data_IF_962172886516
#
_entry.id   IF_962172886516
#
_cell.length_a   1.000
_cell.length_b   1.000
_cell.length_c   1.000
_cell.angle_alpha   90.00
_cell.angle_beta   90.00
_cell.angle_gamma   90.00
#
_symmetry.space_group_name_H-M   'P 1'
#
loop_
_entity.id
_entity.type
_entity.pdbx_description
1 polymer ?
#
# COMPACT_ATOMS: atom_id res chain seq x y z
N UNK A 1 9.44 -13.90 12.33
CA UNK A 1 9.22 -12.41 12.52
C UNK A 1 9.30 -12.03 13.73
N UNK A 2 8.29 -13.50 14.54
CA UNK A 2 8.10 -13.23 16.18
C UNK A 2 9.27 -12.92 16.66
N UNK A 3 10.28 -13.83 16.47
CA UNK A 3 11.46 -14.47 16.91
C UNK A 3 11.99 -13.15 16.77
N UNK A 4 12.13 -12.38 16.00
CA UNK A 4 13.31 -11.73 15.40
C UNK A 4 12.86 -10.16 15.80
N UNK A 5 11.57 -10.33 16.83
CA UNK A 5 11.23 -9.01 17.80
C UNK A 5 10.68 -7.65 17.14
N UNK A 6 9.97 -8.80 15.90
CA UNK A 6 8.92 -7.75 14.62
C UNK A 6 7.50 -7.65 16.03
N UNK A 7 7.29 -6.38 16.14
CA UNK A 7 5.70 -5.83 16.87
C UNK A 7 4.53 -5.66 15.72
N UNK A 8 4.45 -5.44 14.92
CA UNK A 8 3.39 -4.87 13.85
C UNK A 8 3.00 -5.92 12.88
N UNK A 9 2.45 -6.92 12.46
CA UNK A 9 2.26 -7.60 11.19
C UNK A 9 1.32 -7.14 10.57
N UNK A 10 1.91 -7.07 9.38
CA UNK A 10 0.97 -6.91 8.30
C UNK A 10 0.31 -8.14 7.65
N UNK A 11 -0.91 -8.53 7.81
CA UNK A 11 -1.41 -9.53 7.01
C UNK A 11 -1.79 -9.20 5.73
N UNK A 12 -1.42 -9.94 4.63
CA UNK A 12 -1.62 -9.67 3.30
C UNK A 12 -2.25 -10.79 2.82
N UNK A 13 -3.68 -11.25 2.69
CA UNK A 13 -4.05 -12.16 1.72
C UNK A 13 -4.69 -11.95 0.56
N UNK A 14 -3.85 -11.26 -0.09
CA UNK A 14 -4.01 -10.75 -1.67
C UNK A 14 -4.29 -11.95 -2.66
N UNK A 15 -3.54 -13.05 -2.37
CA UNK A 15 -3.40 -14.34 -3.41
C UNK A 15 -4.90 -15.14 -3.31
N UNK A 16 -5.43 -14.77 -1.97
CA UNK A 16 -6.45 -15.09 -1.45
C UNK A 16 -7.99 -14.24 -1.82
N UNK A 17 -7.51 -12.73 -2.94
CA UNK A 17 -8.91 -12.17 -3.08
C UNK A 17 -9.46 -12.52 -4.57
N UNK A 18 -10.32 -12.45 -4.97
CA UNK A 18 -11.00 -13.23 -5.94
C UNK A 18 -10.99 -11.52 -7.03
N UNK A 19 -10.81 -11.25 -7.88
CA UNK A 19 -10.80 -10.00 -8.63
C UNK A 19 -12.01 -9.82 -9.19
N UNK A 20 -12.43 -11.18 -9.90
CA UNK A 20 -13.27 -10.81 -10.81
C UNK A 20 -14.59 -10.86 -10.29
N UNK A 21 -14.70 -11.00 -9.04
CA UNK A 21 -15.87 -11.07 -8.37
C UNK A 21 -16.84 -10.37 -8.79
N UNK A 22 -16.74 -9.02 -9.25
CA UNK A 22 -17.37 -7.91 -9.64
C UNK A 22 -18.09 -8.12 -11.39
N UNK A 23 -17.92 -8.41 -11.75
CA UNK A 23 -17.87 -8.90 -13.21
C UNK A 23 -18.57 -10.60 -13.70
N UNK A 24 -18.09 -11.46 -12.92
CA UNK A 24 -18.98 -12.61 -12.88
C UNK A 24 -20.42 -12.97 -12.65
N UNK A 25 -21.08 -13.53 -12.97
CA UNK A 25 -22.43 -13.79 -13.36
C UNK A 25 -22.84 -14.49 -12.02
N UNK A 26 -24.37 -14.37 -11.36
CA UNK A 26 -24.73 -14.57 -10.41
C UNK A 26 -24.84 -16.71 -10.42
N UNK A 27 -25.11 -17.48 -11.59
CA UNK A 27 -24.68 -18.43 -11.55
C UNK A 27 -23.51 -18.94 -10.96
N UNK A 28 -22.30 -18.61 -11.36
CA UNK A 28 -20.81 -18.34 -11.18
C UNK A 28 -20.76 -17.77 -9.79
N UNK A 29 -21.10 -17.09 -9.39
CA UNK A 29 -20.74 -16.21 -7.67
C UNK A 29 -21.51 -17.59 -6.92
N UNK A 30 -22.48 -18.32 -7.42
CA UNK A 30 -23.35 -19.48 -6.31
C UNK A 30 -22.45 -20.67 -6.42
N UNK A 31 -21.85 -21.04 -7.48
CA UNK A 31 -20.39 -21.86 -7.74
C UNK A 31 -19.69 -21.88 -7.16
N UNK A 32 -19.02 -20.20 -6.83
CA UNK A 32 -17.91 -19.88 -5.96
C UNK A 32 -18.16 -20.42 -4.61
N UNK A 33 -19.30 -20.16 -4.26
CA UNK A 33 -19.71 -19.67 -2.84
C UNK A 33 -20.05 -21.02 -2.24
N UNK A 34 -20.24 -21.83 -2.97
CA UNK A 34 -20.38 -23.43 -2.15
C UNK A 34 -19.05 -23.97 -2.49
N UNK A 35 -17.85 -23.64 -2.83
CA UNK A 35 -16.62 -24.18 -2.49
C UNK A 35 -15.65 -23.32 -1.55
N UNK A 36 -16.65 -22.42 -0.95
CA UNK A 36 -15.60 -21.09 0.09
C UNK A 36 -15.32 -22.02 0.72
N UNK A 37 -14.18 -22.07 2.18
CA UNK A 37 -13.59 -22.03 3.06
C UNK A 37 -14.48 -21.64 4.33
N UNK A 38 -15.88 -22.51 4.42
CA UNK A 38 -16.76 -22.24 5.06
C UNK A 38 -16.66 -22.79 6.41
N UNK A 39 -15.26 -24.18 6.66
CA UNK A 39 -15.12 -24.02 7.66
C UNK A 39 -14.44 -23.07 9.04
N UNK A 40 -13.21 -22.51 7.66
CA UNK A 40 -12.57 -20.95 8.86
C UNK A 40 -13.35 -20.06 8.50
N UNK A 41 -14.10 -19.58 7.72
CA UNK A 41 -15.72 -18.46 8.16
C UNK A 41 -16.29 -18.89 9.35
N UNK A 42 -16.59 -20.40 9.96
CA UNK A 42 -17.34 -20.08 10.68
C UNK A 42 -18.63 -20.47 10.32
N UNK A 43 -19.16 -20.55 9.52
CA UNK A 43 -20.31 -20.28 9.36
C UNK A 43 -21.37 -20.51 7.65
N UNK A 44 -22.25 -20.26 7.24
CA UNK A 44 -22.42 -20.85 6.09
C UNK A 44 -23.40 -19.71 5.48
N UNK A 45 -23.62 -19.60 4.05
CA UNK A 45 -24.18 -18.45 3.44
C UNK A 45 -25.52 -18.47 3.79
N UNK A 46 -26.54 -19.17 4.46
CA UNK A 46 -27.82 -19.02 5.46
C UNK A 46 -27.51 -18.25 5.97
N UNK A 47 -26.58 -18.42 7.30
CA UNK A 47 -26.63 -17.75 8.42
C UNK A 47 -25.92 -16.15 7.97
N UNK A 48 -24.96 -16.44 7.23
CA UNK A 48 -24.14 -14.99 7.47
C UNK A 48 -24.73 -14.50 6.48
N UNK A 49 -25.70 -14.71 5.14
CA UNK A 49 -26.48 -13.63 4.72
C UNK A 49 -27.73 -12.97 5.71
N UNK A 50 -28.19 -13.89 6.39
CA UNK A 50 -29.42 -13.39 7.26
C UNK A 50 -28.69 -12.12 8.44
N UNK A 51 -27.23 -12.45 8.29
CA UNK A 51 -26.66 -11.06 9.15
C UNK A 51 -26.56 -10.04 8.62
N UNK A 52 -27.11 -9.64 6.85
CA UNK A 52 -27.02 -8.57 6.61
C UNK A 52 -28.26 -8.49 5.85
N UNK A 53 -29.17 -9.30 5.21
CA UNK A 53 -30.30 -9.11 4.66
C UNK A 53 -31.35 -8.41 5.43
N UNK A 54 -31.65 -7.17 4.58
CA UNK A 54 -33.12 -7.06 5.38
C UNK A 54 -32.71 -6.06 7.08
N UNK A 55 -32.10 -5.49 7.26
CA UNK A 55 -30.76 -4.44 7.84
C UNK A 55 -30.43 -3.74 7.01
N UNK A 56 -30.68 -2.55 7.85
CA UNK A 56 -29.88 -0.67 7.37
C UNK A 56 -29.05 -1.05 8.54
N UNK A 57 -27.70 -0.72 8.12
CA UNK A 57 -26.55 -0.17 8.71
C UNK A 57 -26.16 1.43 8.61
N UNK A 58 -26.47 1.72 9.77
CA UNK A 58 -26.44 3.28 9.97
C UNK A 58 -25.27 4.12 10.49
N UNK A 59 -23.70 4.40 9.82
CA UNK A 59 -22.80 4.26 10.35
C UNK A 59 -22.06 6.06 10.69
N UNK A 60 -22.95 6.83 9.78
CA UNK A 60 -23.26 8.05 9.99
C UNK A 60 -24.50 9.04 9.60
N UNK A 61 -24.65 10.46 9.85
CA UNK A 61 -25.28 10.72 9.30
C UNK A 61 -25.75 10.81 7.24
N UNK A 62 -24.37 10.82 6.98
CA UNK A 62 -24.29 10.61 5.48
C UNK A 62 -23.72 9.23 5.09
N UNK A 63 -23.98 8.30 5.55
CA UNK A 63 -23.61 6.63 5.00
C UNK A 63 -24.66 6.01 5.63
N UNK A 64 -25.43 5.08 5.28
CA UNK A 64 -25.97 3.91 4.94
C UNK A 64 -25.71 3.01 4.66
N UNK A 65 -25.95 1.71 4.63
CA UNK A 65 -25.19 0.53 3.92
C UNK A 65 -26.92 -0.35 4.07
N UNK A 66 -27.42 -0.53 3.49
CA UNK A 66 -28.04 -1.28 2.90
C UNK A 66 -27.91 -2.81 1.81
N UNK A 67 -27.33 -3.79 2.20
CA UNK A 67 -27.25 -4.80 1.43
C UNK A 67 -27.69 -6.06 0.61
N UNK A 68 -27.75 -5.97 -0.30
CA UNK A 68 -28.69 -7.16 -1.03
C UNK A 68 -28.01 -8.18 -1.28
N UNK A 69 -28.52 -9.66 -1.95
CA UNK A 69 -28.05 -10.65 -1.68
C UNK A 69 -26.93 -10.67 -2.81
N UNK A 70 -27.33 -9.93 -3.91
CA UNK A 70 -26.02 -9.75 -5.02
C UNK A 70 -24.88 -9.55 -4.46
N UNK A 71 -24.86 -8.17 -3.88
CA UNK A 71 -23.56 -7.83 -3.41
C UNK A 71 -22.82 -8.14 -2.29
N UNK A 72 -23.63 -8.81 -1.18
CA UNK A 72 -23.38 -10.02 -0.27
C UNK A 72 -22.63 -11.45 -0.71
N UNK A 73 -23.45 -11.85 -1.97
CA UNK A 73 -22.55 -13.01 -2.78
C UNK A 73 -21.23 -12.35 -3.26
N UNK A 74 -21.26 -11.67 -4.21
CA UNK A 74 -19.95 -10.52 -4.49
C UNK A 74 -18.55 -10.69 -3.60
N UNK A 75 -19.20 -9.87 -2.21
CA UNK A 75 -17.87 -9.76 -1.22
C UNK A 75 -17.76 -10.97 -0.70
N UNK A 76 -18.76 -12.07 -0.12
CA UNK A 76 -18.30 -13.42 0.17
C UNK A 76 -17.38 -13.66 -1.01
N UNK A 77 -17.02 -14.09 -2.41
CA UNK A 77 -16.78 -14.69 -3.39
C UNK A 77 -15.16 -13.60 -3.47
N UNK A 78 -15.18 -12.63 -3.13
CA UNK A 78 -14.09 -11.84 -2.92
C UNK A 78 -13.27 -11.86 -2.06
N UNK A 79 -13.81 -11.56 -0.59
CA UNK A 79 -13.02 -11.70 0.24
C UNK A 79 -13.36 -12.88 1.28
N UNK A 80 -14.37 -13.81 1.56
CA UNK A 80 -14.61 -14.77 1.99
C UNK A 80 -13.16 -15.54 2.19
N UNK A 81 -12.27 -15.88 1.31
CA UNK A 81 -11.29 -16.77 1.71
C UNK A 81 -10.28 -16.40 2.08
N UNK A 82 -9.86 -14.86 2.11
CA UNK A 82 -9.03 -14.24 2.77
C UNK A 82 -9.42 -13.90 3.99
N UNK A 83 -10.76 -13.38 4.47
CA UNK A 83 -11.35 -13.42 5.71
C UNK A 83 -10.52 -15.05 6.58
N UNK A 84 -10.92 -15.97 5.89
CA UNK A 84 -10.63 -17.49 6.17
C UNK A 84 -9.38 -17.49 6.32
N UNK A 85 -8.25 -16.85 5.90
CA UNK A 85 -6.95 -17.04 5.90
C UNK A 85 -6.24 -16.07 6.75
N UNK A 86 -7.09 -14.78 6.88
CA UNK A 86 -6.47 -13.81 8.57
C UNK A 86 -6.89 -14.39 9.22
N UNK A 87 -7.49 -15.23 9.73
CA UNK A 87 -8.20 -15.76 10.96
C UNK A 87 -7.07 -16.68 11.36
N UNK A 88 -7.07 -17.82 10.29
CA UNK A 88 -5.74 -18.51 10.33
C UNK A 88 -4.43 -18.25 10.85
N UNK A 89 -4.23 -16.98 9.92
CA UNK A 89 -2.40 -16.26 10.38
C UNK A 89 -2.66 -15.75 11.58
N UNK A 90 -3.99 -15.04 12.11
CA UNK A 90 -4.15 -14.17 13.65
C UNK A 90 -4.51 -15.65 14.81
N UNK A 91 -4.80 -16.31 14.64
CA UNK A 91 -5.17 -17.61 15.42
C UNK A 91 -3.61 -18.72 15.55
N UNK A 92 -2.76 -18.37 14.32
CA UNK A 92 -1.27 -18.86 14.87
C UNK A 92 -0.61 -17.88 15.67
N UNK A 93 -0.73 -16.32 15.67
CA UNK A 93 0.36 -15.65 16.40
C UNK A 93 -0.32 -15.63 17.56
N UNK A 94 -1.67 -15.82 17.92
CA UNK A 94 -1.84 -15.82 19.40
C UNK A 94 -1.40 -17.01 20.12
N UNK A 95 -2.23 -17.92 19.54
CA UNK A 95 -1.80 -19.65 20.04
C UNK A 95 -0.17 -19.76 20.50
N UNK A 96 0.39 -19.15 19.23
CA UNK A 96 1.91 -19.63 19.29
C UNK A 96 2.98 -18.85 20.64
N UNK A 97 2.13 -17.42 20.74
CA UNK A 97 2.57 -16.31 21.14
C UNK A 97 1.27 -15.61 22.38
N UNK A 98 1.28 -16.10 23.35
CA UNK A 98 0.02 -15.85 23.69
C UNK A 98 0.16 -14.25 24.86
N UNK A 99 1.50 -14.31 24.92
CA UNK A 99 1.98 -13.34 25.55
C UNK A 99 2.55 -12.30 25.34
N UNK A 100 2.85 -12.50 23.62
CA UNK A 100 3.29 -11.29 22.97
C UNK A 100 2.63 -10.65 22.59
N UNK A 101 2.77 -9.05 23.02
CA UNK A 101 2.19 -7.92 22.56
C UNK A 101 2.81 -7.53 21.16
N UNK A 102 1.57 -7.65 20.33
CA UNK A 102 1.53 -7.87 18.62
C UNK A 102 0.42 -6.96 18.15
N UNK A 103 0.67 -6.13 17.43
CA UNK A 103 0.12 -5.34 16.73
C UNK A 103 -0.35 -5.99 15.25
N UNK A 104 -1.46 -5.96 15.29
CA UNK A 104 -2.51 -6.27 14.11
C UNK A 104 -2.70 -5.34 12.53
N UNK A 105 -1.84 -5.61 11.14
CA UNK A 105 -2.13 -4.59 10.84
C UNK A 105 -3.31 -5.83 9.28
N UNK A 106 -4.31 -5.32 8.81
CA UNK A 106 -4.84 -6.22 7.26
C UNK A 106 -4.62 -5.18 5.83
N UNK A 107 -4.12 -5.31 5.34
CA UNK A 107 -3.78 -4.90 3.74
C UNK A 107 -4.65 -5.98 2.88
N UNK A 108 -5.25 -5.01 1.63
CA UNK A 108 -6.05 -4.89 0.67
C UNK A 108 -6.16 -4.20 -0.07
N UNK A 109 -5.53 -3.65 -0.52
CA UNK A 109 -4.66 -2.37 -1.29
C UNK A 109 -4.08 -2.62 -2.64
N UNK A 110 -3.55 -3.98 -2.82
CA UNK A 110 -3.26 -4.62 -3.80
C UNK A 110 -4.36 -5.56 -4.96
N UNK A 111 -5.64 -4.83 -4.82
CA UNK A 111 -6.64 -5.39 -5.22
C UNK A 111 -7.00 -4.65 -7.14
N UNK A 112 -7.46 -5.18 -7.51
CA UNK A 112 -7.12 -5.20 -9.35
C UNK A 112 -8.84 -3.22 -9.56
N UNK A 113 -9.71 -4.03 -8.15
CA UNK A 113 -11.02 -3.09 -8.34
C UNK A 113 -10.81 -2.15 -6.63
N UNK A 114 -11.22 -0.85 -6.69
CA UNK A 114 -11.74 -0.03 -5.64
C UNK A 114 -12.12 -0.88 -4.31
N UNK A 115 -11.77 -0.80 -3.39
CA UNK A 115 -12.41 -1.39 -2.17
C UNK A 115 -14.14 -0.07 -2.18
N UNK A 116 -15.24 -0.68 -2.68
CA UNK A 116 -16.46 -0.20 -2.05
C UNK A 116 -16.50 -0.27 -0.49
N UNK A 117 -17.45 0.50 -0.13
CA UNK A 117 -17.74 1.21 1.36
C UNK A 117 -18.34 -0.43 2.21
N UNK A 118 -19.30 -0.96 1.17
CA UNK A 118 -20.13 -1.90 1.69
C UNK A 118 -19.13 -3.32 1.55
N UNK A 119 -18.24 -3.25 0.70
CA UNK A 119 -16.81 -4.39 1.09
C UNK A 119 -16.21 -4.55 2.08
N UNK A 120 -15.79 -3.12 2.03
CA UNK A 120 -14.55 -2.53 3.97
C UNK A 120 -15.65 -2.65 4.72
N UNK A 121 -17.33 -2.42 5.17
CA UNK A 121 -17.71 -3.07 5.98
C UNK A 121 -18.30 -4.40 6.23
N UNK A 122 -18.30 -5.26 5.09
CA UNK A 122 -18.62 -6.73 5.28
C UNK A 122 -17.33 -7.31 5.75
N UNK A 123 -15.95 -6.42 5.07
CA UNK A 123 -14.21 -7.50 5.51
C UNK A 123 -14.53 -7.33 7.09
N UNK A 124 -14.72 -5.89 7.69
CA UNK A 124 -14.29 -5.79 9.04
C UNK A 124 -14.99 -6.14 9.91
N UNK A 125 -16.49 -6.21 9.62
CA UNK A 125 -17.71 -6.86 10.47
C UNK A 125 -17.23 -8.64 10.43
N UNK A 126 -17.00 -9.19 9.45
CA UNK A 126 -16.30 -10.56 9.95
C UNK A 126 -15.64 -10.81 10.14
N UNK A 127 -14.45 -10.01 10.43
CA UNK A 127 -13.25 -10.26 10.88
C UNK A 127 -13.39 -9.98 12.15
N UNK A 128 -14.08 -8.85 12.77
CA UNK A 128 -14.98 -9.37 14.30
C UNK A 128 -16.01 -9.97 14.96
N UNK A 129 -16.23 -10.57 13.75
CA UNK A 129 -17.39 -12.04 14.35
C UNK A 129 -16.49 -13.16 14.42
N UNK A 130 -15.40 -13.08 13.74
CA UNK A 130 -13.96 -13.92 14.18
C UNK A 130 -13.06 -13.84 15.30
N UNK A 131 -13.30 -12.77 15.96
CA UNK A 131 -12.51 -12.46 16.84
C UNK A 131 -11.09 -11.93 16.23
N UNK A 132 -11.04 -11.79 15.46
CA UNK A 132 -9.78 -10.92 14.51
C UNK A 132 -9.58 -9.47 15.27
N UNK A 133 -8.57 -9.59 15.94
CA UNK A 133 -7.90 -7.89 16.93
C UNK A 133 -6.95 -7.65 15.43
N UNK A 134 -7.10 -5.95 15.12
CA UNK A 134 -6.47 -5.53 14.49
C UNK A 134 -6.49 -4.06 14.62
N UNK A 135 -5.32 -3.43 14.52
CA UNK A 135 -4.83 -1.83 14.46
C UNK A 135 -5.16 -1.25 13.34
N UNK A 136 -5.12 -1.84 12.54
CA UNK A 136 -5.00 -0.63 10.91
C UNK A 136 -5.79 -1.75 9.41
N UNK A 137 -6.32 -0.92 8.62
CA UNK A 137 -6.37 -2.05 7.57
C UNK A 137 -6.33 -1.19 6.33
N UNK A 138 -5.77 -1.65 5.42
CA UNK A 138 -5.49 -1.19 3.95
C UNK A 138 -6.32 -1.05 2.94
N UNK A 139 -7.20 -0.28 2.12
CA UNK A 139 -7.94 -0.45 1.35
C UNK A 139 -7.04 -0.21 0.22
N UNK A 140 -8.07 -0.58 -0.94
CA UNK A 140 -7.52 0.23 -1.97
C UNK A 140 -8.36 1.39 -2.55
N UNK A 141 -7.92 2.04 -2.24
CA UNK A 141 -8.59 3.76 -3.11
C UNK A 141 -8.54 4.37 -4.33
N UNK A 142 -10.08 4.60 -4.51
CA UNK A 142 -9.58 5.48 -5.93
C UNK A 142 -8.85 6.43 -6.28
N UNK A 143 -8.51 6.39 -7.49
CA UNK A 143 -7.29 6.49 -8.24
C UNK A 143 -6.22 6.07 -8.32
N UNK A 144 -4.86 6.63 -8.57
CA UNK A 144 -3.69 5.78 -8.80
C UNK A 144 -2.69 6.39 -7.46
N UNK A 145 -2.33 5.27 -6.81
CA UNK A 145 -1.16 5.32 -6.03
C UNK A 145 0.47 4.77 -6.33
N UNK A 146 0.90 5.36 -7.64
CA UNK A 146 1.55 4.80 -8.04
C UNK A 146 3.22 5.20 -7.54
N UNK A 147 3.78 4.44 -7.53
CA UNK A 147 5.45 4.85 -6.19
C UNK A 147 6.12 5.81 -6.67
N UNK A 148 6.87 6.54 -5.59
CA UNK A 148 7.56 7.35 -6.01
C UNK A 148 7.09 8.67 -6.73
N UNK A 149 5.48 9.10 -6.65
CA UNK A 149 5.01 10.13 -7.50
C UNK A 149 3.96 10.47 -6.26
N UNK A 150 3.23 11.92 -6.76
CA UNK A 150 1.90 12.26 -5.65
C UNK A 150 0.67 11.40 -6.66
N UNK A 151 -0.57 11.72 -5.90
CA UNK A 151 -1.74 11.26 -6.27
C UNK A 151 -1.67 11.39 -7.87
N UNK A 152 -2.84 10.37 -8.55
CA UNK A 152 -3.60 10.48 -9.76
C UNK A 152 -5.11 10.25 -10.02
N UNK A 153 -5.69 11.43 -9.86
CA UNK A 153 -7.35 10.93 -9.77
C UNK A 153 -7.56 12.68 -9.19
N UNK A 154 -9.21 11.94 -8.97
CA UNK A 154 -9.54 13.47 -8.29
C UNK A 154 -9.48 13.64 -6.86
N UNK A 155 -9.34 14.76 -6.26
CA UNK A 155 -8.82 14.91 -4.98
C UNK A 155 -10.48 14.79 -4.18
N UNK A 156 -11.34 15.65 -4.70
CA UNK A 156 -12.39 15.87 -4.34
C UNK A 156 -13.02 14.33 -4.11
N UNK A 157 -13.26 13.76 -5.15
CA UNK A 157 -13.60 12.46 -4.92
C UNK A 157 -13.12 11.39 -4.09
N UNK A 158 -11.95 11.47 -3.99
CA UNK A 158 -10.83 10.81 -3.20
C UNK A 158 -11.18 11.14 -1.68
N UNK A 159 -11.54 12.48 -1.35
CA UNK A 159 -12.02 13.18 0.01
C UNK A 159 -13.43 12.63 0.44
N UNK A 160 -14.45 12.66 -0.74
CA UNK A 160 -16.00 11.95 -0.67
C UNK A 160 -15.25 10.39 -0.16
N UNK A 161 -14.87 9.48 -1.48
CA UNK A 161 -14.88 8.18 -0.75
C UNK A 161 -14.18 7.85 0.90
N UNK A 162 -12.94 8.83 1.20
CA UNK A 162 -12.17 8.37 2.27
C UNK A 162 -12.90 8.62 3.24
N UNK A 163 -14.01 9.41 3.40
CA UNK A 163 -14.79 9.89 4.42
C UNK A 163 -15.79 8.50 4.58
N UNK A 164 -16.33 8.29 3.79
CA UNK A 164 -17.43 6.72 3.69
C UNK A 164 -16.00 5.78 4.30
N UNK A 165 -14.79 5.49 3.88
CA UNK A 165 -14.29 4.43 4.65
C UNK A 165 -13.95 5.10 6.09
N UNK A 166 -13.84 6.19 6.37
CA UNK A 166 -13.45 6.87 7.60
C UNK A 166 -14.92 6.86 8.83
N UNK A 167 -16.12 6.79 7.99
CA UNK A 167 -17.29 6.35 8.79
C UNK A 167 -17.30 4.77 9.72
N UNK A 168 -16.94 4.34 8.20
CA UNK A 168 -16.77 2.37 8.64
C UNK A 168 -15.82 2.42 9.89
N UNK A 169 -14.51 2.81 9.85
CA UNK A 169 -13.95 2.83 11.18
C UNK A 169 -14.21 3.42 12.54
N UNK A 170 -15.00 4.44 12.28
CA UNK A 170 -15.21 4.79 13.71
C UNK A 170 -16.93 3.97 13.99
N UNK A 171 -17.77 3.15 13.06
CA UNK A 171 -18.62 2.31 13.37
C UNK A 171 -18.21 1.26 14.33
N UNK A 172 -17.00 0.54 14.00
CA UNK A 172 -16.49 -0.50 14.54
C UNK A 172 -15.21 -0.43 15.54
N UNK A 173 -15.41 1.01 16.26
CA UNK A 173 -14.42 1.15 16.93
C UNK A 173 -12.95 1.75 17.03
N UNK A 174 -13.19 2.41 15.39
CA UNK A 174 -11.87 3.89 14.94
C UNK A 174 -10.67 3.27 15.02
N UNK A 175 -10.22 1.86 14.47
CA UNK A 175 -8.64 1.91 13.89
C UNK A 175 -8.68 2.93 12.88
N UNK A 176 -7.30 2.54 12.59
CA UNK A 176 -6.15 3.37 11.65
C UNK A 176 -6.67 2.80 10.13
N UNK A 177 -6.69 3.85 9.29
CA UNK A 177 -6.68 3.69 7.80
C UNK A 177 -5.54 3.50 7.50
N UNK A 178 -4.52 2.30 7.18
CA UNK A 178 -3.32 2.63 6.45
C UNK A 178 -3.12 2.91 5.23
N UNK A 179 -2.10 3.69 4.63
CA UNK A 179 -1.97 4.14 3.39
C UNK A 179 -0.80 3.31 2.59
N UNK A 180 -0.59 2.14 2.19
CA UNK A 180 -0.08 1.23 1.63
C UNK A 180 0.48 2.57 0.17
N UNK A 181 1.98 2.49 -0.15
CA UNK A 181 2.52 2.88 -1.43
C UNK A 181 2.42 4.58 -0.78
N UNK A 182 2.74 5.34 0.47
CA UNK A 182 2.02 6.39 0.81
C UNK A 182 3.11 7.57 0.47
N UNK A 183 4.28 6.87 0.39
CA UNK A 183 5.59 7.84 -0.12
C UNK A 183 5.05 9.00 -1.21
N UNK A 184 5.53 10.07 -0.79
CA UNK A 184 5.04 11.24 -1.49
C UNK A 184 3.73 11.84 -2.16
N UNK A 185 2.80 10.91 -1.41
CA UNK A 185 1.43 11.29 -1.41
C UNK A 185 0.73 12.71 -0.88
N UNK A 186 1.79 13.69 -1.27
CA UNK A 186 1.61 14.75 -0.81
C UNK A 186 0.19 15.73 -0.67
N UNK A 187 -0.43 15.56 -1.68
CA UNK A 187 -2.05 15.92 -2.31
C UNK A 187 -2.85 15.55 -1.18
N UNK A 188 -2.88 14.14 -1.47
CA UNK A 188 -3.84 13.08 -0.33
C UNK A 188 -3.47 13.53 0.98
N UNK A 189 -1.90 13.73 1.25
CA UNK A 189 -2.07 14.13 2.77
C UNK A 189 -3.21 15.30 3.53
N UNK A 190 -2.80 16.47 2.29
CA UNK A 190 -3.30 17.85 2.72
C UNK A 190 -5.06 17.07 2.92
N UNK A 191 -5.50 16.10 1.96
CA UNK A 191 -6.59 16.16 2.35
C UNK A 191 -7.19 15.30 3.64
N UNK A 192 -6.34 14.68 3.54
CA UNK A 192 -6.79 13.75 5.37
C UNK A 192 -6.70 14.39 5.98
N UNK A 193 -5.47 15.19 5.96
CA UNK A 193 -4.83 15.86 7.47
C UNK A 193 -6.01 17.24 7.83
N UNK A 194 -6.81 17.25 6.58
CA UNK A 194 -7.67 18.56 7.22
C UNK A 194 -9.23 17.63 7.89
N UNK A 195 -8.81 16.55 7.85
CA UNK A 195 -10.52 15.72 8.31
C UNK A 195 -9.76 15.45 9.67
N UNK A 196 -11.05 15.57 10.68
CA UNK A 196 -10.95 15.94 12.03
C UNK A 196 -11.52 14.34 12.27
N UNK A 197 -10.64 13.46 12.89
CA UNK A 197 -10.44 11.91 13.56
C UNK A 197 -9.74 10.77 12.74
N UNK A 198 -9.22 11.64 11.31
CA UNK A 198 -8.65 10.34 10.26
C UNK A 198 -7.49 9.93 10.87
N UNK A 199 -7.26 9.02 12.05
CA UNK A 199 -6.27 8.56 12.21
C UNK A 199 -5.62 7.59 11.60
N UNK A 200 -4.32 7.85 10.68
CA UNK A 200 -3.74 7.46 9.64
C UNK A 200 -2.61 6.59 10.18
N UNK A 201 -2.34 5.55 9.42
CA UNK A 201 -0.99 4.60 9.23
C UNK A 201 0.01 4.79 7.67
N UNK A 202 0.95 5.59 7.90
CA UNK A 202 1.50 5.94 6.56
C UNK A 202 2.06 5.19 6.18
N UNK A 203 2.54 4.09 5.54
CA UNK A 203 3.69 3.53 4.73
C UNK A 203 4.68 4.21 4.23
N UNK A 204 6.32 4.58 3.90
CA UNK A 204 7.16 4.86 3.56
C UNK A 204 8.17 3.79 3.71
N UNK A 205 8.92 3.52 2.00
CA UNK A 205 10.17 3.24 2.21
C UNK A 205 10.58 3.11 0.91
N UNK A 206 10.82 3.54 -0.52
CA UNK A 206 11.54 3.63 -1.13
C UNK A 206 11.62 4.74 -1.29
N UNK A 207 11.15 6.04 -0.85
CA UNK A 207 11.35 7.41 -0.82
C UNK A 207 12.78 7.72 -0.60
N UNK A 208 13.12 7.01 0.91
CA UNK A 208 14.47 7.30 1.79
C UNK A 208 15.51 6.53 0.61
N UNK A 209 15.35 5.82 -0.31
CA UNK A 209 16.21 5.31 -1.09
C UNK A 209 16.55 6.51 -2.21
N UNK A 210 15.27 7.05 -2.47
CA UNK A 210 15.16 8.03 -3.85
C UNK A 210 16.02 9.73 -3.02
N UNK A 211 15.80 9.66 -1.52
CA UNK A 211 16.99 10.93 -1.02
C UNK A 211 17.79 10.33 -0.57
N UNK A 212 18.35 9.01 -0.78
CA UNK A 212 20.04 8.40 -0.80
C UNK A 212 20.54 8.60 -2.18
N UNK A 213 19.81 8.03 -3.02
CA UNK A 213 20.47 8.78 -4.63
C UNK A 213 20.47 10.49 -4.98
N UNK A 214 19.36 11.40 -4.43
CA UNK A 214 19.91 12.66 -4.11
C UNK A 214 20.72 13.01 -3.53
N UNK A 215 21.35 12.60 -3.01
CA UNK A 215 22.72 13.02 -1.90
C UNK A 215 24.04 12.80 -3.39
N UNK A 216 23.59 11.39 -3.73
CA UNK A 216 24.80 10.99 -4.81
C UNK A 216 24.65 12.15 -6.08
N UNK A 217 23.67 12.44 -6.29
CA UNK A 217 23.32 13.78 -7.49
C UNK A 217 23.59 15.10 -7.41
N UNK A 218 23.89 15.39 -5.87
CA UNK A 218 24.60 16.24 -5.44
C UNK A 218 26.22 16.52 -4.88
N UNK A 219 26.33 15.06 -4.63
CA UNK A 219 27.69 15.09 -3.80
C UNK A 219 28.78 14.67 -5.00
N UNK A 220 28.06 13.58 -5.67
CA UNK A 220 28.87 12.63 -6.32
C UNK A 220 28.22 12.17 -8.05
N UNK A 221 28.12 13.10 -8.39
CA UNK A 221 27.33 13.36 -10.02
C UNK A 221 27.54 12.27 -10.90
N UNK A 222 28.82 12.23 -10.88
CA UNK A 222 29.22 11.08 -11.87
C UNK A 222 28.58 9.60 -11.38
N UNK A 223 28.58 9.53 -10.32
CA UNK A 223 28.55 8.04 -9.65
C UNK A 223 26.98 8.11 -9.84
N UNK A 224 26.32 9.13 -10.03
CA UNK A 224 24.69 9.27 -9.98
C UNK A 224 24.43 9.19 -11.42
N UNK A 225 25.39 9.68 -12.33
CA UNK A 225 24.98 9.62 -13.78
C UNK A 225 24.99 8.18 -14.24
N UNK A 226 25.95 7.12 -13.62
CA UNK A 226 26.52 6.12 -14.21
C UNK A 226 25.43 4.84 -13.51
N UNK A 227 24.53 5.13 -11.98
CA UNK A 227 23.15 4.81 -11.80
C UNK A 227 22.41 5.04 -12.91
N UNK A 228 21.80 6.38 -13.23
CA UNK A 228 20.69 6.86 -13.88
C UNK A 228 20.54 5.97 -15.23
N UNK A 229 21.84 6.56 -16.15
CA UNK A 229 21.74 5.51 -17.07
C UNK A 229 21.30 3.60 -16.97
N UNK A 230 22.08 3.63 -16.18
CA UNK A 230 21.99 2.16 -15.62
C UNK A 230 20.54 1.66 -14.80
N UNK A 231 19.73 2.87 -14.28
CA UNK A 231 18.52 2.16 -14.04
C UNK A 231 17.52 2.17 -15.31
N UNK A 232 17.47 3.24 -16.11
CA UNK A 232 16.80 3.64 -17.53
C UNK A 232 17.26 2.69 -18.62
N UNK A 233 18.25 2.01 -18.79
CA UNK A 233 18.48 0.92 -19.12
C UNK A 233 17.39 -0.35 -18.96
N UNK A 234 17.26 -0.41 -17.48
CA UNK A 234 16.18 -1.91 -16.86
C UNK A 234 15.17 -1.26 -16.89
N UNK A 235 14.26 -0.33 -16.86
CA UNK A 235 13.05 0.39 -16.65
C UNK A 235 12.12 -0.85 -17.17
N UNK A 236 12.36 -0.83 -18.57
CA UNK A 236 10.90 -1.54 -19.50
C UNK A 236 10.80 -3.30 -18.42
N UNK A 237 11.91 -3.93 -18.11
CA UNK A 237 12.09 -4.89 -17.49
C UNK A 237 11.63 -5.04 -15.93
N UNK A 238 11.88 -4.18 -15.15
CA UNK A 238 12.03 -3.80 -13.69
C UNK A 238 10.14 -3.50 -13.23
N UNK A 239 9.81 -3.21 -13.99
CA UNK A 239 8.59 -2.23 -14.28
C UNK A 239 7.13 -3.21 -14.40
N UNK A 240 7.78 -4.58 -14.96
CA UNK A 240 6.68 -5.36 -14.65
C UNK A 240 5.82 -6.13 -13.43
N UNK A 241 7.02 -5.55 -11.94
CA UNK A 241 6.49 -5.90 -11.21
C UNK A 241 6.02 -4.60 -9.88
N UNK A 242 5.85 -3.46 -11.13
CA UNK A 242 5.26 -2.68 -9.92
C UNK A 242 4.18 -1.62 -10.50
N UNK A 243 2.96 -0.91 -9.94
CA UNK A 243 2.54 -0.21 -10.46
C UNK A 243 3.03 1.23 -10.85
N UNK A 244 3.55 1.66 -12.18
CA UNK A 244 4.43 2.80 -12.31
C UNK A 244 4.38 3.12 -14.01
N UNK A 245 4.20 3.99 -14.23
CA UNK A 245 3.66 4.69 -15.90
C UNK A 245 4.66 5.75 -16.11
N UNK A 246 6.48 5.88 -15.70
CA UNK A 246 7.11 6.60 -16.25
C UNK A 246 6.71 6.66 -17.91
N UNK A 247 7.61 7.51 -18.54
CA UNK A 247 7.97 7.58 -19.66
C UNK A 247 9.20 7.99 -19.86
N UNK A 248 9.80 6.85 -20.73
CA UNK A 248 11.27 7.28 -20.77
C UNK A 248 11.51 8.22 -21.91
N UNK A 249 11.08 8.27 -22.88
CA UNK A 249 10.76 9.42 -24.01
C UNK A 249 11.19 11.30 -23.43
N UNK A 250 10.61 11.26 -22.37
CA UNK A 250 11.21 12.73 -20.98
C UNK A 250 12.19 12.37 -20.13
N UNK A 251 13.08 11.10 -20.49
CA UNK A 251 14.19 11.26 -20.05
C UNK A 251 15.55 11.25 -20.54
N UNK A 252 16.66 12.28 -20.44
CA UNK A 252 17.68 12.52 -21.05
C UNK A 252 18.65 11.61 -21.11
N UNK A 253 19.70 10.77 -21.84
CA UNK A 253 20.62 10.40 -21.92
C UNK A 253 21.34 11.26 -20.39
N UNK A 254 22.43 10.54 -19.20
CA UNK A 254 22.53 11.33 -17.96
C UNK A 254 23.45 11.92 -18.34
N UNK A 255 24.79 11.57 -19.74
CA UNK A 255 25.45 12.45 -19.87
C UNK A 255 24.75 13.87 -20.27
N UNK A 256 23.94 14.01 -20.68
CA UNK A 256 23.05 15.31 -21.19
C UNK A 256 23.00 16.43 -20.60
N UNK A 257 22.39 15.94 -19.11
CA UNK A 257 22.12 16.53 -17.89
C UNK A 257 23.51 16.98 -17.59
N UNK A 258 23.51 18.60 -17.12
CA UNK A 258 24.28 19.31 -16.31
C UNK A 258 24.70 19.17 -15.14
N UNK A 259 25.51 19.62 -14.28
CA UNK A 259 25.61 18.88 -12.82
C UNK A 259 24.20 19.98 -11.88
N UNK A 260 24.07 21.13 -12.36
CA UNK A 260 22.81 21.88 -11.99
C UNK A 260 21.72 21.24 -11.92
N UNK A 261 21.58 20.91 -13.11
CA UNK A 261 20.55 20.13 -13.13
C UNK A 261 19.72 18.59 -12.44
N UNK A 262 20.91 17.77 -11.37
CA UNK A 262 20.75 16.37 -11.20
C UNK A 262 20.11 16.54 -10.25
N UNK A 263 19.80 17.38 -9.33
CA UNK A 263 18.74 17.56 -8.16
C UNK A 263 17.56 17.76 -8.60
N UNK A 264 17.58 18.50 -9.62
CA UNK A 264 16.40 18.78 -9.73
C UNK A 264 15.21 17.27 -10.46
N UNK A 265 15.95 16.70 -11.14
CA UNK A 265 15.57 15.43 -11.57
C UNK A 265 14.84 14.57 -10.35
N UNK A 266 15.13 14.54 -8.83
CA UNK A 266 14.20 13.96 -7.65
C UNK A 266 12.78 14.76 -7.55
N UNK A 267 12.36 15.90 -8.58
CA UNK A 267 11.03 16.11 -8.70
C UNK A 267 10.65 15.56 -9.93
N UNK A 268 10.95 15.49 -10.51
CA UNK A 268 10.27 14.57 -12.10
C UNK A 268 10.15 13.23 -11.65
N UNK A 269 8.81 13.08 -12.05
CA UNK A 269 7.86 11.82 -12.03
C UNK A 269 8.55 10.66 -12.74
N UNK A 270 9.12 10.60 -14.03
CA UNK A 270 9.56 9.82 -14.86
C UNK A 270 10.84 9.20 -13.93
N UNK A 271 11.71 10.29 -14.10
CA UNK A 271 12.84 10.04 -13.38
C UNK A 271 12.73 9.29 -11.48
N UNK A 272 11.94 9.86 -10.61
CA UNK A 272 12.01 9.02 -9.72
C UNK A 272 11.15 7.70 -9.79
N UNK A 273 10.45 7.39 -10.68
CA UNK A 273 9.60 6.19 -10.92
C UNK A 273 10.52 5.12 -11.20
N UNK A 274 11.61 5.60 -12.88
CA UNK A 274 12.85 4.58 -13.15
C UNK A 274 13.58 4.20 -11.84
N UNK A 275 14.64 5.63 -11.00
CA UNK A 275 15.32 5.28 -9.91
C UNK A 275 14.12 4.25 -8.87
N UNK A 276 13.10 4.80 -8.69
CA UNK A 276 12.75 3.81 -7.14
C UNK A 276 12.27 2.07 -8.01
N UNK A 277 11.75 2.02 -9.16
CA UNK A 277 11.63 0.88 -9.21
C UNK A 277 12.95 -0.23 -9.51
N UNK A 278 13.88 0.39 -10.09
CA UNK A 278 15.54 -0.41 -10.13
C UNK A 278 16.66 -0.60 -8.66
N UNK A 279 15.99 0.07 -7.59
CA UNK A 279 16.55 -0.24 -6.79
C UNK A 279 17.29 -1.69 -6.18
N UNK A 280 16.52 -2.89 -6.70
CA UNK A 280 16.96 -3.87 -6.01
C UNK A 280 17.97 -4.29 -7.44
N UNK A 281 18.42 -3.95 -8.41
CA UNK A 281 19.54 -4.10 -9.40
C UNK A 281 20.54 -3.04 -8.79
N UNK A 282 20.76 -2.03 -8.16
CA UNK A 282 21.43 -1.01 -7.98
C UNK A 282 22.17 -1.71 -6.58
N UNK A 283 21.82 -2.37 -5.67
CA UNK A 283 21.57 -3.14 -4.71
C UNK A 283 22.06 -4.50 -4.98
N UNK A 284 21.76 -5.60 -5.70
CA UNK A 284 22.72 -6.30 -5.94
C UNK A 284 22.80 -6.87 -7.20
N UNK A 285 23.17 -6.42 -8.48
CA UNK A 285 24.05 -6.77 -9.64
C UNK A 285 25.40 -7.01 -9.40
N UNK A 286 26.19 -7.86 -10.06
CA UNK A 286 27.65 -7.60 -9.81
C UNK A 286 28.35 -7.77 -10.97
N UNK A 287 29.08 -6.97 -11.13
CA UNK A 287 30.64 -6.94 -12.21
C UNK A 287 30.52 -8.62 -12.83
N UNK A 288 31.51 -9.15 -13.59
CA UNK A 288 32.32 -9.69 -14.46
C UNK A 288 33.33 -11.04 -13.13
N UNK A 289 33.71 -9.80 -11.93
CA UNK A 289 34.72 -10.28 -11.34
C UNK A 289 33.67 -10.97 -9.97
N UNK A 290 32.44 -10.62 -9.64
CA UNK A 290 31.52 -10.70 -8.82
C UNK A 290 31.54 -9.80 -7.38
N UNK A 291 31.92 -8.74 -7.96
CA UNK A 291 31.64 -7.65 -6.88
C UNK A 291 30.89 -7.10 -7.07
N UNK A 292 29.84 -6.52 -6.13
CA UNK A 292 28.70 -5.56 -6.30
C UNK A 292 28.95 -4.17 -7.57
N UNK A 293 28.12 -3.59 -8.49
CA UNK A 293 28.44 -2.92 -9.54
C UNK A 293 28.51 -1.46 -8.72
N UNK A 294 27.04 -1.34 -7.98
CA UNK A 294 26.88 0.11 -7.20
C UNK A 294 27.10 0.14 -6.19
N UNK A 295 26.50 -1.04 -5.15
CA UNK A 295 26.31 -1.28 -3.80
C UNK A 295 27.41 -0.71 -2.70
N UNK A 296 28.36 -1.22 -3.03
CA UNK A 296 29.60 -1.06 -2.15
C UNK A 296 30.09 0.22 -2.51
N UNK A 297 29.97 1.14 -3.42
CA UNK A 297 30.08 2.46 -3.38
C UNK A 297 29.45 3.35 -2.89
N UNK A 298 27.82 2.81 -3.47
CA UNK A 298 26.84 3.72 -2.77
C UNK A 298 26.85 4.05 -0.80
N UNK A 299 27.05 2.94 -0.67
CA UNK A 299 27.21 2.40 0.92
C UNK A 299 28.40 3.17 1.44
N UNK A 300 29.28 3.45 0.87
CA UNK A 300 30.51 3.99 0.93
C UNK A 300 30.73 5.30 0.85
N UNK A 301 29.70 5.80 -0.21
CA UNK A 301 29.22 7.21 -0.19
C UNK A 301 28.05 8.33 0.79
N UNK A 302 27.44 7.23 1.06
CA UNK A 302 26.46 7.35 1.70
C UNK A 302 26.85 7.84 3.52
N UNK A 303 28.21 6.88 3.75
CA UNK A 303 28.95 6.94 5.33
C UNK A 303 29.42 8.55 5.38
N UNK A 304 29.96 8.47 4.01
CA UNK A 304 31.26 9.42 4.03
C UNK A 304 29.92 11.17 4.01
N UNK A 305 28.90 11.40 3.25
CA UNK A 305 28.14 11.93 3.34
C UNK A 305 26.67 12.14 3.90
N UNK A 306 27.02 11.16 5.52
CA UNK A 306 26.12 11.07 6.48
C UNK A 306 24.63 11.92 6.84
N UNK A 307 25.87 12.99 7.13
CA UNK A 307 24.73 14.20 8.04
C UNK A 307 24.31 15.07 6.21
N UNK A 308 24.74 14.61 5.34
CA UNK A 308 23.66 15.51 4.27
C UNK A 308 22.46 14.61 3.65
N UNK A 309 22.34 13.16 4.04
CA UNK A 309 21.39 12.42 3.74
C UNK A 309 20.28 12.49 5.14
N UNK A 310 20.50 13.14 6.57
CA UNK A 310 19.84 13.22 7.49
C UNK A 310 19.04 14.74 6.90
N UNK A 311 20.02 15.71 6.71
CA UNK A 311 19.46 16.80 6.26
C UNK A 311 18.11 16.81 5.14
N UNK A 312 18.46 16.04 4.34
CA UNK A 312 17.65 15.64 2.69
C UNK A 312 16.27 14.83 3.71
N UNK A 313 16.71 13.95 3.92
CA UNK A 313 15.55 12.72 4.68
C UNK A 313 14.67 13.62 5.57
N UNK A 314 15.10 14.50 6.58
CA UNK A 314 14.63 15.41 7.76
C UNK A 314 13.81 16.38 6.84
N UNK A 315 14.56 16.64 5.91
CA UNK A 315 12.87 17.80 4.91
C UNK A 315 12.45 17.08 4.34
N UNK A 316 12.28 15.98 3.51
CA UNK A 316 11.68 15.00 2.59
C UNK A 316 10.03 14.46 3.88
N UNK A 317 10.56 13.86 5.43
CA UNK A 317 9.79 13.50 6.16
C UNK A 317 8.99 14.85 6.76
N UNK A 318 9.45 15.81 6.66
CA UNK A 318 8.43 16.87 7.18
C UNK A 318 7.38 17.54 6.20
N UNK A 319 7.72 17.22 4.94
CA UNK A 319 6.66 17.57 4.03
C UNK A 319 5.82 16.49 4.18
N UNK A 320 6.24 14.57 4.71
CA UNK A 320 5.05 14.03 5.25
C UNK A 320 4.13 14.18 5.92
N UNK A 321 4.56 14.65 6.96
CA UNK A 321 4.34 14.73 8.50
C UNK A 321 3.39 16.07 8.90
N UNK A 322 3.76 17.29 8.06
CA UNK A 322 3.45 18.47 8.28
C UNK A 322 1.89 18.98 7.76
N UNK A 323 1.06 17.71 7.14
CA UNK A 323 0.11 18.00 6.72
C UNK A 323 -0.48 17.49 8.12
N UNK A 324 -0.77 16.31 8.80
CA UNK A 324 -1.04 16.04 10.22
C UNK A 324 -0.57 16.67 11.52
N UNK A 325 -0.54 17.70 11.41
CA UNK A 325 -0.23 18.14 12.57
C UNK A 325 -1.41 19.40 12.85
#
# INVERSE_FOLDING_TARGET
MVENGFRMFTFDPSEFVVNEADHISENELDKRINNLNWKGLQSNIKELSADYLDKEFILSDSLKINPDLISIKKALVKYGNAIAHIKKLYDHLVTKYPNYESEVEISVDETESVTTPFEHFFFVKELNRLGVKFISLAPRFIGDFEKGIDYKGDLDLFKQEYLKHLAITKYFGNYKISLHSGSDKFSVYKVIGSIKGAYTHIKTAGTSYLEALKVMAIKEPEFFREILDYCTSLYEQEKKTYHVSADLNKIKSAKDYKNEELESLFYDDNVRQVLHVTFGRILTDKNGSGEYKFKDRLLGFLKMYEETYYEIIEIHFHKHLYPFK
#
